data_IF_439291320177
#
_entry.id   IF_439291320177
#
_cell.length_a   1.000
_cell.length_b   1.000
_cell.length_c   1.000
_cell.angle_alpha   90.00
_cell.angle_beta   90.00
_cell.angle_gamma   90.00
#
_symmetry.space_group_name_H-M   'P 1'
#
loop_
_entity.id
_entity.type
_entity.pdbx_description
1 polymer ?
#
# COMPACT_ATOMS: atom_id res chain seq x y z
N UNK A 1 -27.41 17.62 4.53
CA UNK A 1 -26.39 17.03 3.64
C UNK A 1 -25.12 17.39 3.63
N UNK A 2 -24.81 18.45 3.62
CA UNK A 2 -23.01 19.15 4.05
C UNK A 2 -21.98 18.50 4.77
N UNK A 3 -22.33 17.68 5.99
CA UNK A 3 -21.56 16.82 6.62
C UNK A 3 -20.94 15.78 6.30
N UNK A 4 -22.07 15.50 5.08
CA UNK A 4 -21.43 14.26 5.18
C UNK A 4 -20.68 13.57 3.57
N UNK A 5 -20.62 14.62 2.92
CA UNK A 5 -18.92 15.03 1.76
C UNK A 5 -18.12 15.42 2.81
N UNK A 6 -18.00 15.97 3.42
CA UNK A 6 -16.91 16.41 4.32
C UNK A 6 -16.09 15.24 4.68
N UNK A 7 -16.54 14.36 5.23
CA UNK A 7 -16.18 13.04 6.02
C UNK A 7 -15.42 12.28 4.68
N UNK A 8 -16.10 12.37 4.11
CA UNK A 8 -15.76 11.41 2.83
C UNK A 8 -14.32 11.62 2.04
N UNK A 9 -14.49 12.84 1.99
CA UNK A 9 -13.58 13.72 1.15
C UNK A 9 -12.08 13.70 2.21
N UNK A 10 -12.66 14.23 3.13
CA UNK A 10 -10.76 13.91 4.40
C UNK A 10 -10.82 12.70 4.21
N UNK A 11 -11.12 11.39 4.24
CA UNK A 11 -11.12 9.88 4.75
C UNK A 11 -10.31 9.76 3.04
N UNK A 12 -10.72 10.43 2.02
CA UNK A 12 -9.87 9.46 0.80
C UNK A 12 -8.81 10.63 0.29
N UNK A 13 -8.41 11.58 0.74
CA UNK A 13 -7.32 12.63 1.52
C UNK A 13 -6.41 11.75 2.35
N UNK A 14 -6.72 11.50 3.32
CA UNK A 14 -5.99 10.86 4.08
C UNK A 14 -5.56 9.37 3.88
N UNK A 15 -6.19 8.37 3.12
CA UNK A 15 -5.61 7.32 2.72
C UNK A 15 -4.58 7.57 1.78
N UNK A 16 -5.09 8.43 0.46
CA UNK A 16 -4.34 8.91 -0.83
C UNK A 16 -2.59 9.22 0.12
N UNK A 17 -2.93 9.50 1.18
CA UNK A 17 -1.68 10.89 1.75
C UNK A 17 -0.76 9.14 2.46
N UNK A 18 -1.42 8.64 3.19
CA UNK A 18 -0.77 7.64 3.79
C UNK A 18 -0.70 6.62 2.79
N UNK A 19 -0.64 5.79 1.98
CA UNK A 19 -0.75 5.09 1.06
C UNK A 19 0.76 5.84 0.45
N UNK A 20 1.31 7.19 -0.28
CA UNK A 20 1.80 7.92 -0.53
C UNK A 20 3.24 7.59 -0.23
N UNK A 21 3.05 7.72 1.81
CA UNK A 21 3.81 7.94 2.75
C UNK A 21 4.02 6.45 2.92
N UNK A 22 3.10 4.97 2.33
CA UNK A 22 3.65 3.64 2.52
C UNK A 22 4.63 3.78 1.83
N UNK A 23 3.91 3.88 0.54
CA UNK A 23 4.98 3.53 -0.76
C UNK A 23 6.62 4.11 -0.76
N UNK A 24 6.69 6.04 -0.48
CA UNK A 24 7.76 6.39 -0.34
C UNK A 24 8.57 5.45 0.43
N UNK A 25 8.43 5.43 1.58
CA UNK A 25 9.11 4.28 2.89
C UNK A 25 9.74 3.09 1.92
N UNK A 26 8.38 2.46 1.57
CA UNK A 26 9.11 0.98 0.74
C UNK A 26 10.03 1.44 -0.43
N UNK A 27 10.44 2.48 -0.75
CA UNK A 27 11.22 2.49 -1.73
C UNK A 27 12.37 3.23 -1.21
N UNK A 28 12.02 4.29 -0.14
CA UNK A 28 13.36 5.41 0.08
C UNK A 28 14.27 4.10 0.51
N UNK A 29 13.90 3.74 2.00
CA UNK A 29 15.16 3.27 2.63
C UNK A 29 15.53 2.13 1.82
N UNK A 30 15.56 1.43 0.97
CA UNK A 30 16.18 0.65 -0.15
C UNK A 30 17.10 1.52 -0.63
N UNK A 31 16.31 2.69 -1.01
CA UNK A 31 17.23 3.39 -2.19
C UNK A 31 18.32 3.98 -1.45
N UNK A 32 18.16 3.94 0.30
CA UNK A 32 19.16 5.00 1.04
C UNK A 32 20.21 3.67 1.05
N UNK A 33 20.04 2.49 1.45
CA UNK A 33 21.13 1.39 1.23
C UNK A 33 22.53 1.60 -0.15
N UNK A 34 21.40 1.77 -1.37
CA UNK A 34 22.42 1.69 -2.79
C UNK A 34 23.07 2.98 -3.00
N UNK A 35 22.92 3.94 -2.31
CA UNK A 35 24.00 5.79 -2.46
C UNK A 35 24.50 5.37 -1.45
N UNK A 36 24.35 4.94 -0.15
CA UNK A 36 25.06 5.16 0.98
C UNK A 36 26.55 3.69 1.17
N UNK A 37 27.76 3.51 0.69
CA UNK A 37 28.26 3.12 0.77
C UNK A 37 28.66 2.21 2.37
N UNK A 38 28.35 3.18 3.36
CA UNK A 38 28.45 2.73 4.52
C UNK A 38 27.27 1.67 5.27
N UNK A 39 26.38 2.04 4.69
CA UNK A 39 24.86 1.63 5.02
C UNK A 39 25.02 0.50 4.35
N UNK A 40 25.47 0.46 3.08
CA UNK A 40 25.53 -0.83 2.34
C UNK A 40 26.36 -1.86 2.74
N UNK A 41 27.33 -1.30 3.48
CA UNK A 41 28.88 -2.70 3.57
C UNK A 41 28.09 -2.87 5.07
N UNK A 42 27.71 -2.72 6.03
CA UNK A 42 26.79 -2.89 7.24
C UNK A 42 25.65 -3.99 6.77
N UNK A 43 24.48 -3.40 6.28
CA UNK A 43 23.61 -4.43 5.73
C UNK A 43 23.73 -5.65 4.96
N UNK A 44 24.79 -5.36 4.06
CA UNK A 44 25.61 -6.93 3.39
C UNK A 44 26.32 -7.69 4.19
N UNK A 45 27.14 -7.08 5.16
CA UNK A 45 27.89 -7.78 6.21
C UNK A 45 26.86 -8.63 7.08
N UNK A 46 25.54 -8.39 7.48
CA UNK A 46 24.20 -8.80 8.11
C UNK A 46 23.60 -9.99 7.61
N UNK A 47 23.28 -11.70 8.09
CA UNK A 47 22.80 -12.45 7.79
C UNK A 47 21.03 -11.75 6.79
N UNK A 48 20.58 -11.01 7.60
CA UNK A 48 19.41 -11.13 7.40
C UNK A 48 18.91 -10.29 6.26
N UNK A 49 19.98 -9.45 5.88
CA UNK A 49 20.31 -8.41 4.61
C UNK A 49 18.93 -8.71 3.44
N UNK A 50 19.18 -9.62 3.02
CA UNK A 50 17.65 -9.94 2.05
C UNK A 50 16.27 -10.22 2.98
N UNK A 51 16.22 -10.30 4.19
CA UNK A 51 15.20 -10.84 4.54
C UNK A 51 14.41 -9.27 5.16
N UNK A 52 15.36 -8.29 5.24
CA UNK A 52 15.01 -6.79 5.62
C UNK A 52 14.69 -6.14 4.11
N UNK A 53 14.91 -6.19 3.49
CA UNK A 53 15.23 -5.64 2.12
C UNK A 53 14.03 -6.54 1.15
N UNK A 54 13.60 -7.65 1.69
CA UNK A 54 12.25 -8.43 0.99
C UNK A 54 11.38 -7.86 2.20
N UNK A 55 11.15 -7.67 3.09
CA UNK A 55 9.81 -6.61 4.12
C UNK A 55 9.70 -5.24 3.44
N UNK A 56 10.65 -4.63 2.82
CA UNK A 56 10.60 -3.12 2.50
C UNK A 56 10.16 -3.45 1.01
N UNK A 57 10.20 -4.41 -0.04
CA UNK A 57 9.67 -4.85 -1.18
C UNK A 57 8.40 -5.02 -1.04
N UNK A 58 7.72 -6.40 0.10
CA UNK A 58 6.57 -6.80 0.31
C UNK A 58 5.20 -5.87 0.36
N UNK A 59 5.65 -4.64 1.92
CA UNK A 59 5.00 -3.48 1.84
C UNK A 59 5.03 -2.89 0.98
N UNK A 60 5.50 -2.50 0.05
CA UNK A 60 5.58 -1.41 -1.03
C UNK A 60 5.33 -2.14 -2.29
N UNK A 61 5.04 -3.39 -2.39
CA UNK A 61 3.94 -3.91 -3.36
C UNK A 61 2.43 -4.06 -2.88
N UNK A 62 2.27 -4.60 -1.67
CA UNK A 62 1.07 -4.61 -1.38
C UNK A 62 0.20 -3.49 -1.14
N UNK A 63 0.89 -2.11 -0.96
CA UNK A 63 0.60 -1.25 -1.51
C UNK A 63 0.44 -0.73 -3.11
N UNK A 64 0.77 -1.15 -3.98
CA UNK A 64 0.73 -0.80 -5.10
C UNK A 64 -0.48 -1.54 -5.70
N UNK A 65 -0.16 -2.78 -5.35
CA UNK A 65 -1.27 -3.57 -5.98
C UNK A 65 -2.88 -3.44 -4.89
N UNK A 66 -2.68 -2.49 -4.00
CA UNK A 66 -4.00 -1.67 -3.28
C UNK A 66 -4.14 -0.65 -3.82
N UNK A 67 -3.66 -0.04 -4.77
CA UNK A 67 -4.08 0.97 -5.50
C UNK A 67 -4.84 0.55 -6.78
N UNK A 68 -3.76 -0.11 -7.23
CA UNK A 68 -4.47 -0.57 -8.95
C UNK A 68 -5.24 -1.84 -8.47
N UNK A 69 -5.71 -2.19 -7.35
CA UNK A 69 -6.95 -2.84 -7.10
C UNK A 69 -8.38 -1.81 -6.66
N UNK A 70 -8.62 -0.18 -6.11
CA UNK A 70 -9.05 0.78 -5.73
C UNK A 70 -9.26 0.89 -7.24
N UNK A 71 -8.32 1.17 -8.17
CA UNK A 71 -8.70 1.89 -9.71
C UNK A 71 -9.82 0.90 -10.66
N UNK A 72 -9.09 -0.45 -10.34
CA UNK A 72 -10.29 -1.43 -10.86
C UNK A 72 -11.53 -1.29 -10.18
N UNK A 73 -11.87 -1.36 -9.02
CA UNK A 73 -12.91 -0.83 -8.31
C UNK A 73 -13.84 -0.25 -8.68
N UNK A 74 -13.20 1.33 -8.78
CA UNK A 74 -13.44 2.56 -9.26
C UNK A 74 -14.24 2.58 -10.30
N UNK A 75 -13.15 1.92 -11.47
CA UNK A 75 -13.88 1.68 -12.95
C UNK A 75 -15.00 1.09 -12.98
N UNK A 76 -14.97 -0.24 -12.31
CA UNK A 76 -16.36 -1.25 -12.22
C UNK A 76 -17.40 -0.30 -12.17
N UNK A 77 -17.67 0.61 -10.97
CA UNK A 77 -18.70 1.17 -10.37
C UNK A 77 -18.74 1.95 -11.17
N UNK A 78 -17.76 2.89 -11.52
CA UNK A 78 -18.28 3.99 -12.80
C UNK A 78 -19.10 3.32 -14.20
N UNK A 79 -18.79 1.96 -14.64
CA UNK A 79 -19.38 1.27 -16.02
C UNK A 79 -20.38 1.12 -15.49
N UNK A 80 -20.87 0.13 -14.31
CA UNK A 80 -22.01 -0.07 -13.59
C UNK A 80 -22.90 0.75 -13.56
N UNK A 81 -22.29 2.29 -13.07
CA UNK A 81 -23.47 2.99 -13.08
C UNK A 81 -24.06 3.73 -14.53
N UNK A 82 -22.79 3.61 -15.49
CA UNK A 82 -23.41 4.21 -16.84
C UNK A 82 -24.41 3.46 -17.66
N UNK A 83 -24.00 1.98 -17.57
CA UNK A 83 -24.99 1.12 -18.35
C UNK A 83 -25.68 0.28 -17.93
N UNK A 84 -26.24 0.55 -16.75
CA UNK A 84 -27.10 -0.24 -15.75
C UNK A 84 -26.62 -1.29 -15.19
N UNK A 85 -27.58 -1.74 -14.15
CA UNK A 85 -26.81 -3.15 -13.93
C UNK A 85 -27.12 -4.34 -14.78
N UNK A 86 -28.03 -4.37 -15.31
CA UNK A 86 -28.34 -5.40 -16.32
C UNK A 86 -27.78 -5.80 -17.99
N UNK A 87 -26.86 -4.99 -17.89
CA UNK A 87 -25.89 -4.58 -19.21
C UNK A 87 -24.30 -5.25 -19.07
N UNK A 88 -23.95 -5.25 -17.70
CA UNK A 88 -22.44 -5.16 -16.82
C UNK A 88 -22.36 -7.22 -16.77
N UNK A 89 -21.42 -7.16 -17.55
CA UNK A 89 -20.59 -8.85 -17.15
C UNK A 89 -20.28 -8.90 -15.31
N UNK A 90 -19.93 -10.04 -15.50
CA UNK A 90 -20.02 -10.48 -13.56
C UNK A 90 -19.06 -10.11 -13.57
N UNK A 91 -18.09 -10.15 -13.66
CA UNK A 91 -16.44 -9.54 -13.15
C UNK A 91 -16.98 -8.29 -12.73
N UNK A 92 -17.44 -7.45 -13.31
CA UNK A 92 -17.64 -5.84 -13.62
C UNK A 92 -19.08 -5.83 -12.18
N UNK A 93 -19.95 -6.95 -11.65
CA UNK A 93 -20.35 -7.00 -10.37
C UNK A 93 -19.33 -7.40 -9.48
N UNK A 94 -18.85 -8.32 -9.83
CA UNK A 94 -18.01 -8.84 -8.40
C UNK A 94 -16.99 -7.71 -7.65
N UNK A 95 -16.76 -6.93 -9.14
CA UNK A 95 -15.36 -5.81 -8.36
C UNK A 95 -15.80 -4.57 -8.03
N UNK A 96 -17.30 -4.65 -8.58
CA UNK A 96 -17.96 -3.24 -7.66
C UNK A 96 -18.30 -3.63 -6.52
N UNK A 97 -18.83 -4.83 -6.51
CA UNK A 97 -18.92 -5.90 -4.64
C UNK A 97 -17.97 -4.99 -3.89
N UNK A 98 -16.69 -5.07 -4.13
CA UNK A 98 -15.51 -4.87 -3.56
C UNK A 98 -15.41 -3.69 -2.75
N UNK A 99 -15.83 -3.19 -3.17
CA UNK A 99 -15.59 -1.27 -2.56
C UNK A 99 -16.78 -1.41 -0.76
N UNK A 100 -17.67 -2.41 -0.85
CA UNK A 100 -18.00 -2.57 0.62
C UNK A 100 -16.80 -3.27 1.49
N UNK A 101 -15.87 -3.91 0.78
CA UNK A 101 -15.09 -4.51 2.20
C UNK A 101 -13.75 -3.50 2.27
N UNK A 102 -13.92 -2.36 3.12
CA UNK A 102 -12.65 -1.82 3.82
C UNK A 102 -11.79 -2.53 4.69
N UNK A 103 -12.15 -3.59 5.09
CA UNK A 103 -11.29 -4.71 5.64
C UNK A 103 -9.97 -4.73 4.54
N UNK A 104 -10.23 -4.81 3.21
CA UNK A 104 -9.05 -5.60 2.48
C UNK A 104 -8.11 -4.39 2.68
N UNK A 105 -8.62 -3.15 2.66
CA UNK A 105 -7.42 -1.52 2.84
C UNK A 105 -6.94 -1.77 4.21
N UNK A 106 -7.39 -1.72 5.26
CA UNK A 106 -7.49 -2.03 6.65
C UNK A 106 -6.13 -2.79 6.93
N UNK A 107 -6.07 -4.39 6.20
CA UNK A 107 -5.43 -5.18 6.55
C UNK A 107 -4.03 -4.96 5.50
N UNK A 108 -4.06 -4.51 3.88
CA UNK A 108 -3.12 -4.18 3.25
C UNK A 108 -2.14 -3.04 4.04
N UNK A 109 -3.02 -1.97 4.64
CA UNK A 109 -2.39 -0.94 5.51
C UNK A 109 -1.18 -1.25 6.61
N UNK A 110 -2.16 -2.46 7.13
CA UNK A 110 -1.67 -3.16 8.62
C UNK A 110 -0.12 -3.81 8.02
N UNK A 111 -0.18 -4.60 7.11
CA UNK A 111 0.77 -5.73 6.73
C UNK A 111 2.01 -4.65 6.25
N UNK A 112 1.36 -3.61 5.47
CA UNK A 112 2.71 -2.61 5.43
C UNK A 112 3.40 -2.04 6.18
N UNK A 113 2.45 -1.54 7.27
CA UNK A 113 3.15 -1.10 8.58
C UNK A 113 4.19 -2.03 9.54
N UNK A 114 3.50 -3.26 9.15
CA UNK A 114 4.50 -4.14 10.19
C UNK A 114 5.61 -4.67 9.44
N UNK A 115 5.25 -4.77 8.32
CA UNK A 115 6.80 -5.43 7.28
C UNK A 115 7.78 -4.29 7.50
N UNK A 116 7.49 -2.93 7.59
CA UNK A 116 8.24 -1.95 7.47
C UNK A 116 8.66 -1.31 8.72
N UNK A 117 7.30 -1.41 9.78
CA UNK A 117 8.08 -1.48 11.11
C UNK A 117 9.36 -2.82 11.78
N UNK A 118 8.92 -3.69 11.38
CA UNK A 118 10.02 -4.28 11.68
C UNK A 118 11.23 -4.50 11.05
N UNK A 119 11.28 -4.30 9.70
CA UNK A 119 12.62 -4.19 8.92
C UNK A 119 13.42 -2.89 9.49
N UNK A 120 12.44 -1.54 10.11
CA UNK A 120 12.94 -0.79 10.67
C UNK A 120 13.74 -0.89 11.68
N UNK A 121 13.28 -1.97 12.76
CA UNK A 121 13.63 -2.30 13.96
C UNK A 121 15.02 -3.36 14.06
N UNK A 122 14.91 -4.21 12.87
CA UNK A 122 16.71 -4.57 12.53
C UNK A 122 17.12 -3.79 12.22
N UNK A 123 16.72 -2.77 11.18
CA UNK A 123 17.60 -1.62 10.84
C UNK A 123 18.40 -0.64 11.86
N UNK A 124 17.77 -0.41 13.19
CA UNK A 124 18.57 0.39 13.86
C UNK A 124 19.49 -0.86 15.06
N UNK A 125 19.32 -1.97 14.89
CA UNK A 125 20.02 -3.23 15.53
C UNK A 125 21.43 -3.14 14.74
N UNK A 126 21.51 -2.96 13.52
CA UNK A 126 22.68 -2.58 12.50
C UNK A 126 23.29 -1.56 12.94
N UNK A 127 22.79 -0.73 13.74
CA UNK A 127 23.62 1.14 13.91
C UNK A 127 23.80 0.80 15.40
N UNK A 128 23.02 0.33 16.15
CA UNK A 128 23.54 0.29 17.26
C UNK A 128 24.69 -0.85 18.01
#
# INVERSE_FOLDING_TARGET
MKKMDDNLSLYAEYNKTLRAWLVGFGFGVPALFIIDKAAQDKLVANQDAIFIISLFIIGAAAQVFMAQLNKIVSWCAYYKHEKGQSNVNCAVLFFSSLENYFLIDVLLDLLSLSAFGWSIFLIVGLFL
#
